data_IF_458957475115
#
_entry.id   IF_458957475115
#
_cell.length_a   1.000
_cell.length_b   1.000
_cell.length_c   1.000
_cell.angle_alpha   90.00
_cell.angle_beta   90.00
_cell.angle_gamma   90.00
#
_symmetry.space_group_name_H-M   'P 1'
#
loop_
_entity.id
_entity.type
_entity.pdbx_description
1 polymer ?
#
# COMPACT_ATOMS: atom_id res chain seq x y z
N UNK A 1 -14.66 22.35 6.71
CA UNK A 1 -15.21 20.48 7.73
C UNK A 1 -16.27 19.48 7.09
N UNK A 2 -16.83 19.80 5.94
CA UNK A 2 -17.77 18.87 5.50
C UNK A 2 -17.20 18.19 4.32
N UNK A 3 -16.03 19.12 3.69
CA UNK A 3 -15.05 17.83 2.78
C UNK A 3 -14.43 17.21 3.16
N UNK A 4 -14.01 17.12 4.07
CA UNK A 4 -13.02 16.07 5.02
C UNK A 4 -13.83 15.21 5.59
N UNK A 5 -14.79 15.20 5.98
CA UNK A 5 -16.29 14.12 6.51
C UNK A 5 -16.25 13.40 4.94
N UNK A 6 -16.58 14.12 3.91
CA UNK A 6 -16.92 13.18 2.74
C UNK A 6 -15.33 12.67 2.28
N UNK A 7 -14.29 13.19 2.41
CA UNK A 7 -13.05 12.69 1.61
C UNK A 7 -12.85 11.01 2.53
N UNK A 8 -13.14 11.77 3.87
CA UNK A 8 -13.15 10.62 4.99
C UNK A 8 -13.86 9.56 4.80
N UNK A 9 -14.59 9.40 4.61
CA UNK A 9 -16.00 8.39 4.49
C UNK A 9 -16.22 8.28 2.91
N UNK A 10 -16.75 8.88 2.44
CA UNK A 10 -17.33 8.14 0.51
C UNK A 10 -16.16 8.07 -0.19
N UNK A 11 -15.10 8.73 -0.17
CA UNK A 11 -13.78 8.72 -1.00
C UNK A 11 -13.03 7.72 -0.68
N UNK A 12 -12.27 7.87 0.55
CA UNK A 12 -11.66 6.84 1.66
C UNK A 12 -12.45 5.18 1.44
N UNK A 13 -13.39 5.59 1.83
CA UNK A 13 -14.45 4.03 1.76
C UNK A 13 -14.15 3.56 0.40
N UNK A 14 -14.50 4.59 -0.72
CA UNK A 14 -14.61 3.98 -2.46
C UNK A 14 -13.54 3.09 -2.78
N UNK A 15 -11.86 3.89 -2.32
CA UNK A 15 -10.54 3.34 -2.84
C UNK A 15 -10.13 2.88 -1.98
N UNK A 16 -10.15 2.23 -0.54
CA UNK A 16 -9.50 1.98 0.15
C UNK A 16 -9.97 0.08 0.23
N UNK A 17 -11.47 -0.28 -0.30
CA UNK A 17 -12.10 -1.79 0.13
C UNK A 17 -11.71 -2.18 1.62
N UNK A 18 -11.05 -3.20 1.72
CA UNK A 18 -10.76 -3.90 3.13
C UNK A 18 -10.11 -3.30 3.95
N UNK A 19 -9.12 -2.23 3.67
CA UNK A 19 -8.20 -1.16 4.50
C UNK A 19 -9.13 -0.24 5.14
N UNK A 20 -9.94 0.28 4.89
CA UNK A 20 -11.37 1.13 5.23
C UNK A 20 -11.39 0.47 6.75
N UNK A 21 -11.62 -0.97 6.63
CA UNK A 21 -11.91 -0.86 8.32
C UNK A 21 -11.09 -0.69 9.20
N UNK A 22 -9.50 -1.43 8.57
CA UNK A 22 -8.60 -1.09 9.62
C UNK A 22 -8.04 0.49 9.62
N UNK A 23 -8.68 1.51 8.68
CA UNK A 23 -8.23 2.93 9.22
C UNK A 23 -9.54 3.56 10.14
N UNK A 24 -10.63 2.87 9.84
CA UNK A 24 -11.86 3.09 10.67
C UNK A 24 -11.42 2.98 12.47
N UNK A 25 -11.09 1.48 12.18
CA UNK A 25 -10.49 1.18 13.70
C UNK A 25 -9.39 2.06 14.60
N UNK A 26 -8.71 2.76 13.98
CA UNK A 26 -7.67 3.40 14.60
C UNK A 26 -7.81 4.35 15.71
N UNK A 27 -7.52 4.70 16.89
CA UNK A 27 -7.63 5.91 17.66
C UNK A 27 -7.34 7.36 16.25
N UNK A 28 -8.45 7.97 17.38
CA UNK A 28 -9.15 9.51 16.40
C UNK A 28 -8.12 10.72 15.96
N UNK A 29 -6.73 10.43 16.76
CA UNK A 29 -5.83 10.99 16.41
C UNK A 29 -4.61 10.27 15.36
N UNK A 30 -4.62 9.40 14.89
CA UNK A 30 -3.61 8.71 14.65
C UNK A 30 -4.69 8.09 13.03
N UNK A 31 -6.20 8.20 13.25
CA UNK A 31 -6.65 8.49 11.75
C UNK A 31 -6.84 9.10 11.06
N UNK A 32 -7.04 10.38 11.14
CA UNK A 32 -6.51 11.56 10.10
C UNK A 32 -5.22 11.68 9.18
N UNK A 33 -4.23 11.57 9.93
CA UNK A 33 -2.81 11.31 9.14
C UNK A 33 -2.60 9.81 8.31
N UNK A 34 -3.67 9.01 9.14
CA UNK A 34 -3.31 7.71 8.19
C UNK A 34 -4.17 7.83 6.66
N UNK A 35 -5.45 8.35 7.02
CA UNK A 35 -6.58 8.60 5.77
C UNK A 35 -6.04 9.55 5.11
N UNK A 36 -4.99 11.01 4.90
CA UNK A 36 -5.00 11.86 3.92
C UNK A 36 -3.45 10.91 3.48
N UNK A 37 -2.73 10.49 4.18
CA UNK A 37 -1.62 9.70 3.71
C UNK A 37 -1.65 8.61 2.92
N UNK A 38 -3.26 8.26 2.80
CA UNK A 38 -3.51 6.50 2.27
C UNK A 38 -4.08 7.20 1.21
N UNK A 39 -4.99 8.87 1.05
CA UNK A 39 -5.42 9.13 -0.30
C UNK A 39 -4.16 9.16 -1.31
N UNK A 40 -3.24 10.21 -0.50
CA UNK A 40 -2.11 10.67 -1.44
C UNK A 40 -1.12 9.34 -1.92
N UNK A 41 -0.88 8.66 -1.47
CA UNK A 41 -0.25 7.23 -1.84
C UNK A 41 -1.71 6.92 -2.65
N UNK A 42 -2.69 6.73 -2.70
CA UNK A 42 -3.61 5.57 -3.50
C UNK A 42 -3.82 6.71 -4.76
N UNK A 43 -3.93 7.73 -4.54
CA UNK A 43 -3.90 8.72 -5.86
C UNK A 43 -2.83 8.85 -6.56
N UNK A 44 -1.80 8.63 -6.21
CA UNK A 44 -0.20 8.47 -6.53
C UNK A 44 -0.13 7.27 -7.70
N UNK A 45 -0.43 5.90 -6.73
CA UNK A 45 -0.80 4.50 -7.50
C UNK A 45 -1.71 4.95 -8.03
N UNK A 46 -2.81 5.30 -8.23
CA UNK A 46 -3.66 5.32 -9.45
C UNK A 46 -3.23 6.35 -11.13
N UNK A 47 -1.79 6.65 -11.03
CA UNK A 47 -1.27 7.55 -11.94
C UNK A 47 0.06 6.86 -12.69
N UNK A 48 0.28 5.76 -11.10
CA UNK A 48 1.34 4.98 -11.88
C UNK A 48 0.75 3.98 -12.59
N UNK A 49 -0.53 3.52 -12.26
CA UNK A 49 -1.07 2.30 -12.95
C UNK A 49 -2.17 2.50 -14.14
N UNK A 50 -2.44 3.74 -14.73
CA UNK A 50 -3.27 4.14 -15.71
C UNK A 50 -2.40 4.25 -17.12
N UNK A 51 -1.48 3.06 -17.71
CA UNK A 51 -1.52 2.20 -18.49
C UNK A 51 -2.07 3.10 -19.93
N UNK A 52 -3.29 3.58 -20.03
CA UNK A 52 -3.56 4.11 -21.16
C UNK A 52 -2.92 5.89 -21.38
N UNK A 53 -2.16 6.02 -20.23
CA UNK A 53 -1.04 7.09 -20.47
C UNK A 53 0.68 6.61 -20.57
N UNK A 54 0.84 7.36 -21.75
CA UNK A 54 2.64 7.04 -21.79
C UNK A 54 3.49 7.18 -20.10
N UNK A 55 4.35 6.76 -20.70
CA UNK A 55 5.23 5.98 -19.07
C UNK A 55 5.62 7.25 -18.74
N UNK A 56 6.12 8.20 -19.67
CA UNK A 56 7.04 9.08 -19.57
C UNK A 56 6.20 10.26 -18.68
N UNK A 57 5.37 10.61 -19.42
CA UNK A 57 4.29 11.28 -19.00
C UNK A 57 3.33 10.99 -17.39
N UNK A 58 3.25 9.57 -16.96
CA UNK A 58 3.01 9.12 -15.92
C UNK A 58 4.11 9.25 -14.77
N UNK A 59 5.73 9.37 -15.42
CA UNK A 59 7.11 9.12 -14.21
C UNK A 59 6.83 10.94 -14.20
N UNK A 60 6.87 11.74 -14.94
CA UNK A 60 6.78 13.38 -14.51
C UNK A 60 5.47 13.36 -14.18
N UNK A 61 4.20 12.79 -13.86
CA UNK A 61 3.50 13.24 -12.99
C UNK A 61 3.47 12.74 -11.61
N UNK A 62 4.23 11.59 -11.32
CA UNK A 62 4.74 11.38 -10.18
C UNK A 62 5.95 12.19 -9.78
N UNK A 63 6.28 12.63 -10.37
CA UNK A 63 7.49 13.74 -10.04
C UNK A 63 7.41 15.14 -9.69
N UNK A 64 6.06 15.14 -10.12
CA UNK A 64 5.50 16.61 -10.04
C UNK A 64 4.67 16.34 -8.75
N UNK A 65 3.93 14.97 -8.33
CA UNK A 65 3.39 15.32 -6.91
C UNK A 65 4.01 14.92 -5.71
N UNK A 66 5.12 14.89 -5.87
CA UNK A 66 6.59 14.43 -4.82
C UNK A 66 6.76 16.13 -4.51
N UNK A 67 6.85 17.14 -5.75
CA UNK A 67 6.76 18.57 -5.52
C UNK A 67 5.45 19.50 -5.09
N UNK A 68 4.42 19.01 -5.08
CA UNK A 68 2.99 19.44 -4.81
C UNK A 68 2.97 18.87 -3.57
N UNK A 69 3.45 17.95 -2.92
CA UNK A 69 3.31 17.87 -1.57
C UNK A 69 4.10 19.22 -0.37
N UNK A 70 4.51 20.41 -1.17
CA UNK A 70 5.45 21.29 -0.49
C UNK A 70 5.20 22.57 -1.28
N UNK A 71 4.68 22.37 -2.52
CA UNK A 71 4.53 23.64 -3.26
C UNK A 71 3.09 24.16 -3.91
N UNK A 72 2.41 24.88 -3.50
CA UNK A 72 1.54 25.41 -4.39
C UNK A 72 1.06 25.79 -5.89
N UNK A 73 2.15 25.96 -6.07
CA UNK A 73 2.05 25.90 -7.75
C UNK A 73 2.35 24.76 -8.87
N UNK A 74 3.02 24.10 -8.16
CA UNK A 74 2.93 22.57 -8.26
C UNK A 74 2.01 22.07 -8.08
N UNK A 75 1.25 22.55 -7.12
CA UNK A 75 -0.06 21.21 -7.19
C UNK A 75 -1.13 22.14 -8.00
N UNK A 76 -0.93 23.23 -8.22
CA UNK A 76 -2.22 23.46 -9.26
C UNK A 76 -1.20 22.75 -11.00
N UNK A 77 -0.67 22.91 -11.29
CA UNK A 77 -0.17 22.09 -12.64
C UNK A 77 -0.31 20.73 -12.14
N UNK A 78 -0.69 19.88 -11.34
CA UNK A 78 -0.44 18.91 -11.08
C UNK A 78 -2.24 18.46 -11.28
N UNK A 79 -2.99 19.25 -10.63
CA UNK A 79 -4.39 18.98 -11.13
C UNK A 79 -4.85 19.56 -12.29
N UNK A 80 -4.50 20.25 -13.12
CA UNK A 80 -4.73 20.60 -14.33
C UNK A 80 -4.04 19.39 -15.14
N UNK A 81 -3.12 18.55 -15.14
CA UNK A 81 -2.49 17.85 -16.10
C UNK A 81 -3.08 16.11 -15.66
N UNK A 82 -4.00 16.37 -14.50
CA UNK A 82 -4.39 15.28 -14.47
C UNK A 82 -5.63 15.05 -15.02
N UNK A 83 -6.51 16.23 -14.78
CA UNK A 83 -7.66 16.69 -15.41
C UNK A 83 -7.81 16.68 -17.03
N UNK A 84 -6.74 16.92 -17.76
CA UNK A 84 -6.59 16.80 -19.12
C UNK A 84 -6.05 15.23 -19.70
N UNK A 85 -5.13 14.42 -19.07
CA UNK A 85 -4.70 13.48 -19.22
C UNK A 85 -4.89 12.19 -18.24
N UNK A 86 -5.56 12.32 -17.24
CA UNK A 86 -5.72 11.31 -16.97
C UNK A 86 -6.66 10.88 -16.55
N UNK A 87 -8.00 11.51 -16.04
CA UNK A 87 -9.60 11.30 -15.47
C UNK A 87 -10.42 10.63 -16.14
N UNK A 88 -10.26 10.94 -17.97
CA UNK A 88 -10.69 10.16 -18.66
C UNK A 88 -10.78 9.01 -18.85
N UNK A 89 -9.40 8.87 -18.46
CA UNK A 89 -8.77 7.23 -18.90
C UNK A 89 -8.68 6.26 -17.80
N UNK A 90 -9.43 6.42 -16.75
CA UNK A 90 -10.19 5.90 -15.57
C UNK A 90 -11.46 5.37 -15.79
N UNK A 91 -11.34 4.06 -15.66
CA UNK A 91 -12.45 3.25 -16.15
C UNK A 91 -13.14 2.81 -14.26
N UNK A 92 -12.17 2.78 -13.45
CA UNK A 92 -12.32 2.84 -12.09
C UNK A 92 -13.42 4.24 -11.47
N UNK A 93 -14.93 3.99 -11.93
CA UNK A 93 -15.21 5.62 -11.18
C UNK A 93 -14.69 6.04 -9.58
N UNK A 94 -14.14 5.35 -8.85
CA UNK A 94 -13.75 5.41 -7.25
C UNK A 94 -12.02 6.34 -7.63
N UNK A 95 -11.63 5.47 -8.14
CA UNK A 95 -10.26 5.71 -8.13
C UNK A 95 -10.39 7.54 -9.40
N UNK A 96 -11.01 7.26 -10.25
CA UNK A 96 -11.81 8.74 -11.21
C UNK A 96 -12.16 9.79 -10.23
N UNK A 97 -12.99 9.57 -9.51
CA UNK A 97 -13.19 10.58 -8.37
C UNK A 97 -12.08 11.16 -7.31
N UNK A 98 -11.58 10.07 -6.89
CA UNK A 98 -10.19 10.55 -5.88
C UNK A 98 -9.12 11.20 -6.58
N UNK A 99 -8.94 10.83 -8.26
CA UNK A 99 -8.45 11.84 -9.00
C UNK A 99 -9.24 13.57 -9.20
N UNK A 100 -10.32 13.68 -9.62
CA UNK A 100 -11.27 14.45 -9.54
C UNK A 100 -11.04 15.68 -8.27
N UNK A 101 -10.73 15.27 -7.01
CA UNK A 101 -10.46 15.37 -5.39
C UNK A 101 -9.33 15.46 -4.78
N UNK A 102 -8.59 15.39 -5.91
CA UNK A 102 -7.22 15.53 -5.61
C UNK A 102 -7.03 16.49 -4.89
N UNK A 103 -7.01 17.96 -5.17
CA UNK A 103 -6.68 19.02 -4.57
C UNK A 103 -7.47 19.29 -3.14
N UNK A 104 -8.59 18.68 -2.95
CA UNK A 104 -9.27 18.74 -1.87
C UNK A 104 -8.66 17.97 -0.51
N UNK A 105 -7.74 16.74 -1.26
CA UNK A 105 -6.92 16.04 -0.27
C UNK A 105 -6.14 16.77 -0.07
N UNK A 106 -5.18 17.38 -0.62
CA UNK A 106 -3.99 18.34 -0.54
C UNK A 106 -4.42 19.46 0.50
N UNK A 107 -5.58 20.13 0.11
CA UNK A 107 -6.23 21.21 1.24
C UNK A 107 -6.54 20.41 2.75
N UNK A 108 -6.92 18.92 2.72
CA UNK A 108 -6.90 18.13 3.96
C UNK A 108 -5.44 17.56 4.48
N UNK A 109 -4.65 17.77 3.75
CA UNK A 109 -2.95 17.76 4.12
C UNK A 109 -2.51 19.30 4.89
N UNK A 110 -2.75 19.80 4.30
CA UNK A 110 -2.46 21.21 4.91
C UNK A 110 -2.78 21.33 6.42
N UNK A 111 -4.04 20.72 6.70
CA UNK A 111 -4.44 20.96 8.14
C UNK A 111 -4.10 19.95 9.09
N UNK A 112 -3.56 18.79 9.03
CA UNK A 112 -2.94 18.27 9.96
C UNK A 112 -1.51 18.59 10.78
N UNK A 113 -1.56 18.35 11.64
CA UNK A 113 -0.41 19.08 12.53
C UNK A 113 0.66 18.38 11.77
N UNK A 114 2.07 19.51 12.47
CA UNK A 114 3.46 19.35 11.54
C UNK A 114 3.93 18.48 11.36
N UNK A 115 3.77 17.57 13.04
CA UNK A 115 4.58 16.53 13.58
C UNK A 115 3.94 15.48 11.52
N UNK A 116 2.40 15.32 11.76
CA UNK A 116 2.16 14.38 10.92
C UNK A 116 1.85 14.63 9.62
N UNK A 117 2.73 16.18 9.39
CA UNK A 117 2.35 16.66 7.86
C UNK A 117 4.00 16.15 7.66
N UNK A 118 5.34 16.29 8.32
CA UNK A 118 6.58 15.68 8.05
C UNK A 118 6.33 13.99 7.53
N UNK A 119 5.45 13.21 8.48
CA UNK A 119 6.03 11.86 8.25
C UNK A 119 5.03 11.73 7.17
N UNK A 120 3.97 12.15 6.75
CA UNK A 120 3.60 11.93 5.52
C UNK A 120 4.26 12.46 4.35
N UNK A 121 5.11 13.61 4.56
CA UNK A 121 5.57 14.10 3.09
C UNK A 121 6.72 13.15 2.86
N UNK A 122 7.61 12.52 4.29
CA UNK A 122 8.61 11.51 4.35
C UNK A 122 8.41 10.49 3.85
N UNK A 123 7.24 9.78 4.31
CA UNK A 123 6.39 8.72 3.77
C UNK A 123 6.40 8.58 2.01
N UNK A 124 5.46 9.46 1.79
CA UNK A 124 5.48 9.94 0.26
C UNK A 124 6.58 9.65 -0.70
N UNK A 125 7.62 9.96 -0.21
CA UNK A 125 9.04 10.50 -1.05
C UNK A 125 9.65 8.73 -1.51
N UNK A 126 9.44 7.67 -0.54
CA UNK A 126 10.03 6.23 -1.05
C UNK A 126 8.83 5.77 -1.86
N UNK A 127 7.60 5.88 -1.70
CA UNK A 127 6.23 5.35 -2.25
C UNK A 127 6.07 6.17 -3.81
N UNK A 128 6.85 7.57 -4.06
CA UNK A 128 6.74 8.00 -5.41
C UNK A 128 7.80 7.34 -6.34
N UNK A 129 9.08 7.34 -5.57
CA UNK A 129 10.34 6.34 -6.15
C UNK A 129 10.34 5.13 -6.30
N UNK A 130 9.64 4.17 -5.38
CA UNK A 130 9.10 3.02 -6.09
C UNK A 130 8.24 2.94 -6.95
N UNK A 131 6.92 3.79 -7.22
CA UNK A 131 5.92 3.73 -8.38
C UNK A 131 6.90 4.24 -9.55
N UNK A 132 7.42 5.43 -9.63
CA UNK A 132 8.56 5.67 -10.74
C UNK A 132 9.67 4.25 -11.27
N UNK A 133 10.13 3.96 -10.38
CA UNK A 133 10.62 2.56 -11.04
C UNK A 133 9.85 1.35 -11.69
N UNK A 134 8.98 0.93 -10.86
CA UNK A 134 7.98 0.18 -11.52
C UNK A 134 7.47 0.76 -12.73
N UNK A 135 7.19 1.87 -12.76
CA UNK A 135 6.63 2.42 -14.64
C UNK A 135 8.25 2.15 -15.41
N UNK A 136 9.05 2.36 -14.63
CA UNK A 136 10.40 2.79 -15.64
C UNK A 136 10.64 1.10 -15.89
N UNK A 137 10.84 0.35 -14.82
CA UNK A 137 11.44 -0.89 -15.10
C UNK A 137 10.80 -1.55 -15.78
N UNK A 138 9.18 -1.66 -15.85
CA UNK A 138 8.11 -2.34 -16.60
C UNK A 138 7.59 -1.42 -18.06
N UNK A 139 8.08 -0.49 -18.20
CA UNK A 139 7.32 0.04 -19.35
C UNK A 139 8.37 -0.51 -20.69
N UNK A 140 9.66 -0.61 -20.77
CA UNK A 140 10.71 -0.91 -21.46
C UNK A 140 10.98 -2.12 -22.08
N UNK A 141 10.41 -3.19 -21.95
CA UNK A 141 9.76 -4.48 -22.28
C UNK A 141 8.61 -5.17 -22.38
N UNK A 142 8.06 -5.47 -23.19
CA UNK A 142 6.89 -6.04 -22.89
C UNK A 142 6.97 -7.27 -21.65
N UNK A 143 8.31 -8.11 -21.43
CA UNK A 143 8.74 -9.26 -20.73
C UNK A 143 9.32 -8.96 -19.70
N UNK A 144 9.00 -8.64 -18.42
CA UNK A 144 10.44 -8.28 -17.53
C UNK A 144 10.20 -8.90 -16.42
N UNK A 145 11.52 -9.03 -15.99
CA UNK A 145 11.51 -10.02 -14.44
C UNK A 145 12.51 -8.91 -13.23
N UNK A 146 12.57 -9.02 -12.04
CA UNK A 146 13.14 -8.31 -11.54
C UNK A 146 14.25 -8.75 -11.25
N UNK A 147 15.43 -8.41 -11.20
CA UNK A 147 16.78 -8.82 -11.45
C UNK A 147 17.15 -9.76 -10.26
N UNK A 148 17.39 -9.62 -8.90
CA UNK A 148 17.89 -9.42 -7.73
C UNK A 148 16.53 -9.79 -6.46
N UNK A 149 16.87 -10.70 -5.26
CA UNK A 149 16.19 -10.38 -4.41
C UNK A 149 16.16 -9.13 -3.41
N UNK A 150 17.19 -8.57 -3.76
CA UNK A 150 17.81 -7.21 -3.17
C UNK A 150 16.68 -6.36 -4.18
N UNK A 151 16.22 -6.20 -4.59
CA UNK A 151 15.86 -5.67 -5.91
C UNK A 151 14.34 -5.65 -5.85
N UNK A 152 13.76 -6.91 -5.46
CA UNK A 152 12.49 -7.09 -4.83
C UNK A 152 12.25 -6.34 -3.28
N UNK A 153 13.09 -6.84 -2.57
CA UNK A 153 12.86 -6.16 -0.84
C UNK A 153 13.11 -4.56 -1.35
N UNK A 154 13.93 -4.18 -2.20
CA UNK A 154 14.06 -2.63 -1.82
C UNK A 154 12.39 -2.18 -2.47
N UNK A 155 12.46 -2.76 -3.52
CA UNK A 155 10.61 -2.28 -3.78
C UNK A 155 9.75 -2.54 -3.30
N UNK A 156 9.90 -3.71 -2.53
CA UNK A 156 8.59 -3.68 -1.44
C UNK A 156 8.71 -2.68 -0.34
N UNK A 157 9.92 -2.50 0.51
CA UNK A 157 10.46 -1.68 1.15
C UNK A 157 9.54 0.05 0.28
N UNK A 158 9.96 0.24 -0.49
CA UNK A 158 9.50 1.71 -0.96
C UNK A 158 8.33 1.48 -0.75
N UNK A 159 7.44 1.10 -1.78
CA UNK A 159 5.97 1.14 -1.61
C UNK A 159 4.99 0.64 -0.52
N UNK A 160 5.69 0.06 0.62
CA UNK A 160 5.25 -0.52 1.78
C UNK A 160 6.19 -0.52 3.00
N UNK A 161 7.20 -0.85 3.00
CA UNK A 161 7.87 -1.29 4.02
C UNK A 161 7.98 0.18 4.79
N UNK A 162 8.29 1.13 3.99
CA UNK A 162 8.54 2.95 4.32
C UNK A 162 7.08 2.89 5.40
N UNK A 163 5.77 2.15 4.72
CA UNK A 163 4.51 2.80 5.30
C UNK A 163 4.10 2.26 6.73
N UNK A 164 5.15 0.89 6.66
CA UNK A 164 5.58 0.43 7.99
C UNK A 164 5.80 1.71 9.13
N UNK A 165 6.68 1.80 8.63
CA UNK A 165 7.77 3.30 10.05
C UNK A 165 6.58 4.37 10.05
N UNK A 166 6.42 4.83 8.68
CA UNK A 166 4.93 5.87 9.02
C UNK A 166 4.05 5.50 9.76
N UNK A 167 3.64 4.15 9.82
CA UNK A 167 2.74 3.80 10.97
C UNK A 167 2.92 3.97 12.42
N UNK A 168 4.26 3.54 12.39
CA UNK A 168 5.03 3.63 13.45
C UNK A 168 5.13 5.07 14.35
N UNK A 169 5.53 5.95 13.22
CA UNK A 169 5.83 7.49 13.48
C UNK A 169 4.46 8.23 13.82
N UNK A 170 3.39 7.85 12.99
CA UNK A 170 1.99 8.36 13.44
C UNK A 170 1.56 7.89 14.96
N UNK A 171 1.52 7.19 14.96
CA UNK A 171 1.17 6.21 15.99
C UNK A 171 2.29 6.67 17.78
N UNK A 172 3.30 7.09 17.48
CA UNK A 172 4.19 8.00 18.44
C UNK A 172 3.93 9.40 18.26
N UNK A 173 3.23 9.79 17.30
CA UNK A 173 2.84 11.38 17.39
C UNK A 173 1.30 12.02 17.87
N UNK A 174 0.63 10.54 17.69
CA UNK A 174 -1.24 10.45 18.46
C UNK A 174 -0.63 10.02 19.77
N UNK A 175 0.26 9.43 20.36
CA UNK A 175 0.36 9.33 22.24
C UNK A 175 1.69 8.70 22.07
N UNK A 176 2.82 9.41 22.94
CA UNK A 176 3.53 9.08 23.33
C UNK A 176 3.91 7.31 24.37
N UNK A 177 2.81 7.21 24.37
CA UNK A 177 2.92 5.99 25.23
C UNK A 177 2.31 4.49 24.58
N UNK A 178 1.65 4.84 23.07
CA UNK A 178 1.25 3.88 22.02
C UNK A 178 2.10 2.68 21.93
N UNK A 179 3.54 2.80 22.38
CA UNK A 179 4.11 1.54 22.05
C UNK A 179 4.83 1.00 23.41
N UNK A 180 5.31 -0.21 23.90
CA UNK A 180 6.48 -0.20 24.53
C UNK A 180 7.83 -0.57 23.69
N UNK A 181 7.82 -0.54 22.87
CA UNK A 181 8.82 0.10 21.92
C UNK A 181 9.39 1.41 21.65
N UNK A 182 10.27 1.86 21.36
CA UNK A 182 11.11 3.09 20.65
C UNK A 182 10.36 3.33 19.28
N UNK A 183 11.05 4.26 19.26
CA UNK A 183 10.64 5.06 17.39
C UNK A 183 11.34 3.87 16.39
N UNK A 184 12.70 3.49 16.80
CA UNK A 184 13.42 2.77 15.65
C UNK A 184 13.27 1.32 15.84
N UNK A 185 12.63 0.54 17.10
CA UNK A 185 12.15 -0.53 17.11
C UNK A 185 10.76 -0.92 16.20
N UNK A 186 9.87 0.43 16.39
CA UNK A 186 8.59 0.61 15.63
C UNK A 186 9.24 0.41 14.00
N UNK A 187 10.11 1.31 13.68
CA UNK A 187 10.47 1.43 12.75
C UNK A 187 10.64 0.08 11.76
N UNK A 188 11.63 -0.84 12.04
CA UNK A 188 12.37 -2.00 12.06
C UNK A 188 11.19 -3.18 12.14
N UNK A 189 10.33 -2.72 12.47
CA UNK A 189 9.53 -3.93 12.85
C UNK A 189 8.05 -3.45 11.73
N UNK A 190 8.01 -2.13 11.84
CA UNK A 190 6.89 -1.93 10.58
C UNK A 190 7.54 -2.17 9.35
N UNK A 191 8.69 -2.03 8.73
CA UNK A 191 9.46 -1.84 7.73
C UNK A 191 9.07 -3.46 7.20
N UNK A 192 9.38 -4.14 8.35
CA UNK A 192 9.37 -5.98 7.67
C UNK A 192 8.37 -6.12 7.78
N UNK A 193 6.80 -5.78 8.52
CA UNK A 193 5.82 -5.79 8.13
C UNK A 193 5.05 -5.35 7.01
N UNK A 194 5.20 -4.32 6.87
CA UNK A 194 4.85 -3.80 5.60
C UNK A 194 5.43 -4.55 4.48
N UNK A 195 6.87 -4.93 4.34
CA UNK A 195 7.35 -5.33 2.97
C UNK A 195 6.02 -6.95 2.89
N UNK A 196 6.32 -7.50 4.44
CA UNK A 196 5.76 -9.07 4.35
C UNK A 196 3.81 -9.12 3.47
N UNK A 197 3.39 -7.69 3.92
CA UNK A 197 2.02 -7.28 3.12
C UNK A 197 2.13 -7.13 1.87
N UNK A 198 2.87 -6.35 1.48
CA UNK A 198 3.55 -6.45 -0.44
C UNK A 198 3.60 -7.61 -1.10
N UNK A 199 4.61 -8.32 -0.06
CA UNK A 199 4.79 -9.88 -0.69
C UNK A 199 3.84 -10.80 -0.85
N UNK A 200 2.17 -10.39 0.00
CA UNK A 200 1.25 -11.12 -0.11
C UNK A 200 0.65 -10.87 -1.35
N UNK A 201 0.48 -9.37 -2.28
CA UNK A 201 -0.07 -8.81 -3.05
C UNK A 201 0.54 -9.24 -4.15
N UNK A 202 2.16 -8.92 -3.88
CA UNK A 202 2.94 -9.71 -5.70
C UNK A 202 2.35 -11.05 -5.33
N UNK A 203 2.55 -11.88 -4.41
CA UNK A 203 2.24 -13.30 -4.24
C UNK A 203 1.14 -13.71 -4.74
N UNK A 204 -0.02 -12.93 -4.42
CA UNK A 204 -1.25 -12.91 -5.04
C UNK A 204 -2.04 -12.65 -6.29
N UNK A 205 -1.31 -11.92 -6.74
CA UNK A 205 -1.68 -11.10 -8.14
C UNK A 205 -0.60 -11.96 -9.32
N UNK A 206 0.14 -12.64 -8.52
CA UNK A 206 1.40 -12.95 -9.56
C UNK A 206 0.95 -13.66 -10.98
N UNK A 207 -0.14 -14.54 -11.13
CA UNK A 207 -0.56 -15.11 -12.56
C UNK A 207 -1.21 -13.93 -13.19
N UNK A 208 -2.10 -13.06 -12.91
CA UNK A 208 -1.78 -11.65 -13.60
C UNK A 208 -0.84 -10.77 -14.07
N UNK A 209 -0.30 -10.65 -13.13
CA UNK A 209 1.18 -9.89 -13.57
C UNK A 209 1.72 -10.85 -14.38
N UNK A 210 1.47 -11.96 -14.77
CA UNK A 210 2.73 -12.92 -15.69
C UNK A 210 2.13 -12.80 -16.51
N UNK A 211 0.33 -12.57 -17.04
CA UNK A 211 0.13 -12.45 -17.98
C UNK A 211 -0.03 -11.09 -18.99
N UNK A 212 0.42 -10.05 -18.04
CA UNK A 212 0.71 -8.71 -18.64
C UNK A 212 2.39 -8.79 -18.67
N UNK A 213 3.19 -9.60 -18.79
CA UNK A 213 4.75 -9.68 -18.96
C UNK A 213 5.49 -9.62 -17.63
N UNK A 214 4.87 -8.86 -16.34
CA UNK A 214 5.57 -8.42 -15.12
C UNK A 214 5.80 -9.51 -14.49
N UNK A 215 6.92 -10.04 -13.60
CA UNK A 215 7.44 -10.88 -12.58
C UNK A 215 8.54 -10.25 -11.59
N UNK A 216 7.57 -9.99 -10.97
CA UNK A 216 8.49 -9.60 -9.05
C UNK A 216 9.49 -10.74 -8.62
N UNK A 217 9.07 -12.20 -9.09
CA UNK A 217 9.97 -12.68 -8.73
C UNK A 217 11.46 -13.04 -9.45
N UNK A 218 12.12 -12.99 -8.96
CA UNK A 218 13.87 -12.95 -8.85
C UNK A 218 14.07 -14.57 -9.77
N UNK A 219 14.71 -14.50 -10.51
CA UNK A 219 15.19 -15.77 -11.24
C UNK A 219 14.86 -16.88 -11.68
N UNK A 220 13.48 -16.93 -11.89
CA UNK A 220 12.39 -17.51 -12.10
C UNK A 220 12.04 -18.16 -13.47
N UNK A 221 12.31 -19.19 -14.17
CA UNK A 221 11.18 -19.53 -15.69
C UNK A 221 10.37 -19.12 -15.56
N UNK A 222 9.28 -17.99 -16.33
CA UNK A 222 8.32 -17.78 -16.18
C UNK A 222 7.02 -18.28 -16.93
N UNK A 223 8.12 -19.52 -17.97
CA UNK A 223 7.09 -20.04 -18.36
C UNK A 223 7.14 -21.95 -18.18
N UNK A 224 7.51 -22.38 -17.15
CA UNK A 224 7.88 -23.10 -16.49
C UNK A 224 6.90 -22.94 -15.32
N UNK A 225 5.80 -23.20 -15.19
CA UNK A 225 4.31 -22.97 -14.23
C UNK A 225 5.30 -23.73 -12.84
N UNK A 226 5.50 -24.88 -12.77
CA UNK A 226 6.54 -25.52 -12.01
C UNK A 226 7.81 -24.59 -11.03
N UNK A 227 8.24 -24.18 -11.83
CA UNK A 227 9.83 -23.45 -11.36
C UNK A 227 8.79 -22.07 -10.68
N UNK A 228 8.09 -21.30 -11.39
CA UNK A 228 6.82 -20.56 -10.78
C UNK A 228 6.26 -20.59 -9.37
N UNK A 229 5.75 -22.05 -9.42
CA UNK A 229 4.88 -22.23 -7.38
C UNK A 229 6.45 -22.55 -7.06
N UNK A 230 7.21 -23.11 -7.50
CA UNK A 230 8.04 -23.33 -6.10
C UNK A 230 8.67 -22.24 -6.13
N UNK A 231 9.25 -21.42 -6.65
CA UNK A 231 9.99 -20.11 -6.30
C UNK A 231 8.99 -19.11 -5.36
N UNK A 232 7.50 -19.55 -5.58
CA UNK A 232 6.36 -18.64 -4.74
C UNK A 232 6.66 -19.22 -3.36
N UNK A 233 7.35 -20.07 -3.10
CA UNK A 233 7.44 -21.33 -1.92
C UNK A 233 7.85 -20.30 -1.38
N UNK A 234 9.21 -20.08 -1.56
CA UNK A 234 10.23 -19.45 -0.91
C UNK A 234 9.51 -18.27 -0.15
N UNK A 235 9.10 -17.04 -1.26
CA UNK A 235 8.59 -15.90 -1.28
C UNK A 235 7.34 -15.99 -0.13
N UNK A 236 6.91 -16.73 -0.10
CA UNK A 236 5.28 -17.08 0.70
C UNK A 236 5.95 -17.28 2.31
N UNK A 237 6.86 -17.96 2.77
CA UNK A 237 7.69 -18.11 3.64
C UNK A 237 8.10 -17.16 3.82
N UNK A 238 9.14 -16.65 3.58
CA UNK A 238 8.95 -15.48 3.80
C UNK A 238 8.21 -14.03 4.42
N UNK A 239 7.09 -14.07 3.35
CA UNK A 239 6.36 -13.13 3.49
C UNK A 239 5.30 -13.57 4.97
N UNK A 240 5.06 -14.97 5.37
CA UNK A 240 4.79 -15.52 6.84
C UNK A 240 5.32 -14.93 7.79
N UNK A 241 6.90 -15.18 7.78
CA UNK A 241 7.59 -14.56 8.49
C UNK A 241 7.58 -13.26 8.73
N UNK A 242 7.61 -12.28 8.13
CA UNK A 242 7.26 -10.53 8.31
C UNK A 242 5.98 -10.34 8.53
N UNK A 243 5.08 -11.40 8.11
CA UNK A 243 3.54 -10.96 9.19
C UNK A 243 3.39 -11.34 10.47
N UNK A 244 4.39 -12.44 10.79
CA UNK A 244 4.08 -12.60 12.46
C UNK A 244 5.30 -11.49 13.08
N UNK A 245 6.03 -10.70 12.57
CA UNK A 245 6.86 -9.68 13.13
C UNK A 245 5.33 -8.57 13.52
N UNK A 246 4.51 -8.51 12.26
CA UNK A 246 3.39 -7.52 12.35
C UNK A 246 2.70 -8.11 13.39
N UNK A 247 2.29 -8.97 13.83
CA UNK A 247 1.49 -9.43 14.76
C UNK A 247 2.56 -9.60 16.51
N UNK A 248 3.35 -9.35 16.30
CA UNK A 248 4.26 -9.04 17.35
C UNK A 248 3.96 -7.60 16.95
N UNK A 249 4.32 -6.92 16.65
CA UNK A 249 4.19 -5.49 16.52
C UNK A 249 3.36 -4.87 17.15
N UNK A 250 2.15 -5.81 16.42
CA UNK A 250 0.69 -5.26 17.39
C UNK A 250 0.41 -5.43 18.97
N UNK A 251 0.77 -6.58 19.51
CA UNK A 251 1.07 -6.95 21.09
C UNK A 251 1.55 -6.09 21.44
N UNK A 252 2.68 -4.99 21.30
CA UNK A 252 3.30 -3.72 21.99
C UNK A 252 2.41 -2.61 22.08
N UNK A 253 1.52 -2.89 21.31
CA UNK A 253 0.68 -1.51 21.36
C UNK A 253 -0.62 -1.66 22.38
N UNK A 254 -0.40 0.07 23.01
CA UNK A 254 -0.87 -0.34 24.53
C UNK A 254 -2.32 -0.37 24.23
N UNK A 255 -2.70 0.45 22.55
CA UNK A 255 -4.15 1.09 22.69
C UNK A 255 -4.77 -0.21 21.84
N UNK A 256 -6.36 -1.22 22.95
CA UNK A 256 -6.43 -1.92 22.26
C UNK A 256 -7.36 -1.46 20.59
N UNK A 257 -7.48 -0.30 20.25
CA UNK A 257 -7.89 -0.41 18.82
C UNK A 257 -6.49 0.05 17.93
N UNK A 258 -5.49 0.23 18.36
CA UNK A 258 -4.52 0.02 17.27
C UNK A 258 -4.37 -1.05 17.68
N UNK A 259 -4.20 -2.09 18.01
CA UNK A 259 -3.96 -3.42 18.27
C UNK A 259 -4.75 -4.00 17.49
N UNK A 260 -5.69 -3.87 17.23
CA UNK A 260 -6.15 -4.82 16.45
C UNK A 260 -6.68 -3.91 14.51
N UNK A 261 -6.61 -2.79 14.75
CA UNK A 261 -6.24 -2.42 13.36
C UNK A 261 -4.43 -2.38 12.77
N UNK A 262 -3.64 -2.72 13.40
CA UNK A 262 -2.61 -3.39 13.45
C UNK A 262 -2.67 -4.96 13.14
N UNK A 263 -3.20 -5.82 13.73
CA UNK A 263 -3.09 -7.09 13.91
C UNK A 263 -4.03 -7.59 12.62
N UNK A 264 -5.08 -6.84 12.54
CA UNK A 264 -5.96 -7.36 10.89
C UNK A 264 -5.16 -7.56 9.88
N UNK A 265 -4.57 -6.67 9.09
CA UNK A 265 -4.24 -6.72 7.62
C UNK A 265 -3.25 -8.02 7.74
N UNK A 266 -2.45 -8.45 8.94
CA UNK A 266 -1.71 -9.46 9.31
C UNK A 266 -2.47 -11.27 9.10
N UNK A 267 -2.99 -10.81 9.81
CA UNK A 267 -3.79 -11.99 10.24
C UNK A 267 -4.92 -12.54 8.68
N UNK A 268 -5.71 -11.34 7.83
CA UNK A 268 -5.98 -11.09 6.36
C UNK A 268 -4.58 -12.25 5.53
N UNK A 269 -3.42 -11.00 5.75
CA UNK A 269 -2.01 -11.46 5.13
C UNK A 269 -1.84 -13.57 5.13
N UNK A 270 -1.92 -13.94 6.35
CA UNK A 270 -1.49 -15.15 6.72
C UNK A 270 -2.72 -15.94 6.12
N UNK A 271 -4.31 -15.68 6.31
CA UNK A 271 -5.10 -16.30 5.66
C UNK A 271 -5.14 -16.70 4.04
N UNK A 272 -4.24 -15.65 3.21
CA UNK A 272 -4.48 -15.42 2.05
C UNK A 272 -3.32 -16.15 1.69
N UNK A 273 -1.78 -16.44 2.23
CA UNK A 273 -1.18 -17.49 1.88
C UNK A 273 -1.14 -18.93 1.97
N UNK A 274 -2.03 -18.97 3.33
CA UNK A 274 -2.73 -20.43 3.28
C UNK A 274 -3.40 -21.21 2.35
N UNK A 275 -4.00 -20.06 2.01
CA UNK A 275 -5.14 -20.29 0.57
C UNK A 275 -4.05 -20.81 -0.86
N UNK A 276 -2.94 -20.00 -0.50
CA UNK A 276 -2.00 -19.87 -1.20
C UNK A 276 -1.25 -21.01 -1.52
N UNK A 277 -1.37 -21.70 -0.44
CA UNK A 277 -0.51 -23.07 -0.48
C UNK A 277 -0.83 -24.13 -0.60
N UNK A 278 -2.73 -24.08 -0.26
CA UNK A 278 -3.81 -25.15 -0.74
C UNK A 278 -3.88 -24.76 -2.52
N UNK A 279 -3.49 -23.95 -3.21
CA UNK A 279 -4.05 -23.79 -4.50
C UNK A 279 -3.41 -24.45 -5.82
N UNK A 280 -3.93 -25.00 -6.20
CA UNK A 280 -3.67 -24.84 -8.18
C UNK A 280 -3.42 -24.10 -8.68
N UNK A 281 -2.22 -24.25 -10.07
CA UNK A 281 -1.90 -22.82 -10.68
C UNK A 281 -3.42 -22.28 -11.25
N UNK A 282 -4.57 -23.15 -12.06
CA UNK A 282 -5.50 -22.81 -12.24
C UNK A 282 -6.51 -22.27 -11.14
N UNK A 283 -6.34 -22.78 -9.88
CA UNK A 283 -7.07 -21.90 -8.88
C UNK A 283 -6.62 -20.60 -8.86
N UNK A 284 -5.40 -20.65 -8.35
CA UNK A 284 -4.69 -19.49 -8.55
C UNK A 284 -4.79 -18.42 -9.62
N UNK A 285 -5.07 -18.60 -10.63
CA UNK A 285 -5.53 -17.45 -11.96
C UNK A 285 -6.58 -17.31 -12.13
N UNK A 286 -7.62 -18.16 -11.15
CA UNK A 286 -9.08 -17.75 -10.96
C UNK A 286 -9.51 -16.76 -10.19
N UNK A 287 -8.01 -16.36 -9.64
CA UNK A 287 -8.04 -15.28 -8.45
C UNK A 287 -8.39 -15.87 -6.84
N UNK A 288 -7.46 -15.80 -6.18
CA UNK A 288 -7.16 -16.05 -4.42
C UNK A 288 -7.84 -14.59 -3.98
N UNK A 289 -9.14 -15.56 -2.91
CA UNK A 289 -9.60 -13.93 -2.27
C UNK A 289 -10.08 -14.85 -1.13
N UNK A 290 -9.75 -13.56 -0.04
CA UNK A 290 -10.35 -14.19 1.31
C UNK A 290 -11.62 -13.74 1.27
N UNK A 291 -12.89 -14.75 1.60
CA UNK A 291 -14.35 -14.38 1.70
C UNK A 291 -15.06 -13.95 2.44
N UNK A 292 -16.07 -12.42 2.82
CA UNK A 292 -16.23 -12.11 3.61
C UNK A 292 -15.97 -12.42 5.34
N UNK A 293 -16.98 -13.60 4.97
CA UNK A 293 -17.05 -14.04 6.46
C UNK A 293 -16.03 -14.25 7.23
N UNK A 294 -14.51 -14.70 6.62
CA UNK A 294 -13.63 -15.19 6.64
C UNK A 294 -12.88 -13.47 7.33
N UNK A 295 -12.85 -12.30 6.05
CA UNK A 295 -12.68 -10.94 6.99
C UNK A 295 -13.24 -11.08 8.44
N UNK A 296 -14.85 -10.93 8.69
CA UNK A 296 -15.41 -10.51 10.09
C UNK A 296 -14.68 -11.83 10.75
N UNK A 297 -14.02 -12.91 10.34
CA UNK A 297 -13.49 -14.43 11.84
C UNK A 297 -12.33 -13.42 12.07
N UNK A 298 -11.40 -13.13 10.63
CA UNK A 298 -10.08 -12.33 11.00
C UNK A 298 -10.36 -10.95 12.14
N UNK A 299 -11.37 -10.45 11.99
CA UNK A 299 -11.60 -8.73 13.13
C UNK A 299 -11.80 -9.76 14.33
N UNK A 300 -12.59 -10.62 14.23
CA UNK A 300 -12.92 -11.70 15.75
C UNK A 300 -11.51 -11.67 16.48
N UNK A 301 -10.89 -12.81 15.91
CA UNK A 301 -9.68 -12.73 16.18
C UNK A 301 -8.52 -11.90 16.48
N UNK A 302 -8.25 -10.85 15.91
CA UNK A 302 -7.71 -9.66 16.35
C UNK A 302 -8.17 -9.11 17.26
N UNK A 303 -9.10 -9.21 17.71
CA UNK A 303 -10.13 -8.49 19.39
C UNK A 303 -9.38 -9.05 20.31
N UNK A 304 -9.06 -10.80 19.98
CA UNK A 304 -8.22 -11.64 21.06
C UNK A 304 -6.81 -11.82 20.93
N UNK A 305 -6.56 -11.09 20.03
CA UNK A 305 -5.29 -11.38 19.75
C UNK A 305 -4.58 -10.10 21.01
#
# INVERSE_FOLDING_TARGET
MQQKVDLGNAVLKGVSRSFYLTIRLLPRLMREPVSVGYLLARASDTIADTEAVPAELRKECLSIFHQSLKDEDTREKLCELLEEKFIEHQDNEREKLLLTRIADVFDWYDTVTEQDWIAISDVMKPILQGQVWDVDFFAIQKEKQIDSEEDLENYCYQVAGSVGEFWGVVGKNSDHRYSEYDVEQLKANGTKYGKGLQLVNILRDLPADLENGRCYLPGVDTEDTKAVMKASKYWREKARQYLEIGLTYSSTLRQKRAKIATALPAIIGLKTLDLLDGATWEQWKDGIKISRKEIYKSLLQAVFH
#
